data_IF_956949512181
#
_entry.id   IF_956949512181
#
_cell.length_a   1.000
_cell.length_b   1.000
_cell.length_c   1.000
_cell.angle_alpha   90.00
_cell.angle_beta   90.00
_cell.angle_gamma   90.00
#
_symmetry.space_group_name_H-M   'P 1'
#
loop_
_entity.id
_entity.type
_entity.pdbx_description
1 polymer ?
#
# COMPACT_ATOMS: atom_id res chain seq x y z
N UNK A 1 21.38 3.79 -14.28
CA UNK A 1 20.47 4.68 -13.60
C UNK A 1 18.98 4.66 -13.87
N UNK A 2 18.40 4.94 -12.89
CA UNK A 2 17.22 4.20 -12.93
C UNK A 2 16.08 6.09 -12.59
N UNK A 3 14.91 6.31 -13.60
CA UNK A 3 14.20 7.05 -13.07
C UNK A 3 12.96 6.39 -12.18
N UNK A 4 12.79 7.29 -11.23
CA UNK A 4 11.39 6.46 -10.80
C UNK A 4 10.31 7.65 -10.45
N UNK A 5 8.80 6.72 -10.61
CA UNK A 5 7.79 7.66 -10.54
C UNK A 5 6.87 6.70 -9.29
N UNK A 6 6.95 7.19 -7.80
CA UNK A 6 6.16 6.88 -6.80
C UNK A 6 5.74 8.21 -6.18
N UNK A 7 5.23 7.94 -4.90
CA UNK A 7 4.84 8.69 -3.84
C UNK A 7 5.24 8.44 -2.62
N UNK A 8 6.66 9.09 -2.36
CA UNK A 8 7.60 8.70 -1.44
C UNK A 8 8.05 10.03 -1.07
N UNK A 9 8.75 9.52 0.17
CA UNK A 9 9.52 10.98 0.98
C UNK A 9 8.53 11.86 1.77
N UNK A 10 7.26 11.74 1.92
CA UNK A 10 5.97 12.27 2.33
C UNK A 10 5.43 12.10 3.71
N UNK A 11 6.19 11.21 4.35
CA UNK A 11 5.78 10.75 5.51
C UNK A 11 4.86 9.65 5.47
N UNK A 12 4.39 8.99 5.00
CA UNK A 12 3.36 8.00 4.60
C UNK A 12 4.12 6.50 4.72
N UNK A 13 4.10 6.07 5.72
CA UNK A 13 5.61 4.50 5.59
C UNK A 13 5.00 3.65 4.67
N UNK A 14 3.90 3.50 4.51
CA UNK A 14 3.31 2.62 3.33
C UNK A 14 4.15 3.03 1.72
N UNK A 15 4.06 4.25 1.41
CA UNK A 15 4.64 4.63 0.19
C UNK A 15 6.04 4.78 0.48
N UNK A 16 6.70 5.07 1.47
CA UNK A 16 8.26 4.66 1.78
C UNK A 16 8.21 3.36 2.03
N UNK A 17 8.19 2.60 2.15
CA UNK A 17 8.19 0.85 2.15
C UNK A 17 8.47 0.59 0.72
N UNK A 18 7.51 0.91 -0.22
CA UNK A 18 7.37 0.45 -1.51
C UNK A 18 8.89 1.28 -2.14
N UNK A 19 9.14 2.31 -1.90
CA UNK A 19 10.34 2.87 -1.87
C UNK A 19 11.68 2.34 -2.04
N UNK A 20 11.98 2.28 -0.50
CA UNK A 20 12.88 0.95 0.11
C UNK A 20 13.22 0.26 -0.68
N UNK A 21 11.95 -0.92 -1.01
CA UNK A 21 12.06 -2.17 -1.18
C UNK A 21 12.86 -1.69 -2.66
N UNK A 22 11.99 -0.77 -3.71
CA UNK A 22 12.63 -0.67 -4.92
C UNK A 22 14.14 -0.28 -4.63
N UNK A 23 14.44 0.30 -3.75
CA UNK A 23 16.11 0.57 -3.98
C UNK A 23 16.74 -0.08 -3.22
N UNK A 24 15.94 -0.96 -2.39
CA UNK A 24 17.03 -3.06 -2.20
C UNK A 24 17.08 -3.75 -3.33
N UNK A 25 16.10 -4.11 -3.95
CA UNK A 25 15.70 -4.87 -5.09
C UNK A 25 16.69 -4.60 -5.81
N UNK A 26 16.79 -2.77 -6.33
CA UNK A 26 17.95 -2.59 -7.52
C UNK A 26 19.16 -1.82 -7.25
N UNK A 27 19.74 -2.51 -5.50
CA UNK A 27 20.73 -1.67 -5.20
C UNK A 27 22.10 -1.66 -6.25
N UNK A 28 22.43 -0.81 -6.43
CA UNK A 28 23.85 -0.57 -7.18
C UNK A 28 23.20 0.49 -8.71
N UNK A 29 22.25 0.44 -8.42
CA UNK A 29 21.25 1.83 -9.62
C UNK A 29 22.32 2.90 -8.81
N UNK A 30 21.83 4.12 -9.86
CA UNK A 30 21.24 5.37 -9.24
C UNK A 30 19.99 5.74 -9.14
N UNK A 31 19.23 6.59 -8.44
CA UNK A 31 17.91 7.03 -8.76
C UNK A 31 17.79 8.65 -8.67
N UNK A 32 16.95 8.74 -9.66
CA UNK A 32 16.70 10.24 -9.72
C UNK A 32 14.66 9.92 -10.17
N UNK A 33 14.20 10.77 -9.16
CA UNK A 33 13.17 11.23 -9.04
C UNK A 33 12.68 11.65 -10.50
N UNK A 34 11.06 11.18 -10.88
CA UNK A 34 10.29 12.21 -11.83
C UNK A 34 10.04 13.44 -11.04
N UNK A 35 9.96 14.36 -11.25
CA UNK A 35 9.65 15.86 -10.94
C UNK A 35 7.98 15.93 -11.21
N UNK A 36 7.57 15.99 -9.54
CA UNK A 36 5.85 15.95 -9.38
C UNK A 36 5.61 17.85 -9.61
N UNK A 37 6.33 18.38 -8.64
CA UNK A 37 6.02 19.85 -8.77
C UNK A 37 6.73 20.87 -9.93
N UNK A 38 5.54 21.94 -10.39
CA UNK A 38 6.12 22.90 -11.31
C UNK A 38 8.07 23.48 -11.36
N UNK A 39 8.06 23.65 -10.08
CA UNK A 39 9.50 24.10 -9.82
C UNK A 39 10.33 23.04 -9.85
N UNK A 40 10.01 21.60 -9.30
CA UNK A 40 11.01 21.04 -9.25
C UNK A 40 11.11 20.38 -10.96
N UNK A 41 10.29 20.86 -11.67
CA UNK A 41 9.88 20.43 -13.35
C UNK A 41 11.50 21.59 -13.85
N UNK A 42 10.84 22.51 -13.61
CA UNK A 42 11.51 24.32 -14.06
C UNK A 42 13.29 24.00 -13.53
N UNK A 43 13.26 23.38 -12.06
CA UNK A 43 14.79 23.48 -11.67
C UNK A 43 15.60 21.86 -12.36
N UNK A 44 15.06 20.77 -12.32
CA UNK A 44 15.29 19.79 -13.27
C UNK A 44 15.88 20.31 -14.94
N UNK A 45 15.23 20.89 -15.13
CA UNK A 45 15.19 21.77 -16.26
C UNK A 45 16.68 22.27 -16.67
N UNK A 46 16.49 23.83 -15.50
CA UNK A 46 17.60 24.65 -15.48
C UNK A 46 18.84 23.67 -15.15
N UNK A 47 19.25 22.92 -14.42
CA UNK A 47 19.81 21.86 -13.91
C UNK A 47 20.59 21.32 -15.18
N UNK A 48 20.07 20.81 -16.11
CA UNK A 48 19.94 19.62 -16.82
C UNK A 48 19.66 18.54 -16.36
N UNK A 49 19.09 17.69 -15.30
CA UNK A 49 18.93 16.96 -14.46
C UNK A 49 17.96 15.56 -15.45
N UNK A 50 16.96 16.44 -16.17
CA UNK A 50 16.38 15.71 -17.26
C UNK A 50 17.50 15.50 -18.73
N UNK A 51 18.50 16.00 -18.86
CA UNK A 51 19.62 15.59 -19.50
C UNK A 51 20.27 14.13 -19.64
N UNK A 52 20.21 14.33 -18.12
CA UNK A 52 21.02 13.05 -17.20
C UNK A 52 20.00 11.70 -17.06
N UNK A 53 18.70 12.18 -17.35
CA UNK A 53 17.69 11.20 -16.92
C UNK A 53 17.34 10.32 -18.66
N UNK A 54 17.91 10.59 -19.50
CA UNK A 54 17.91 10.30 -21.26
C UNK A 54 18.81 8.67 -21.05
N UNK A 55 18.41 8.23 -21.57
CA UNK A 55 18.65 6.48 -21.91
C UNK A 55 18.17 5.93 -20.13
N UNK A 56 17.93 6.42 -18.97
CA UNK A 56 17.50 5.66 -18.44
C UNK A 56 16.46 4.97 -18.09
N UNK A 57 16.09 3.97 -17.22
CA UNK A 57 15.42 2.87 -17.02
C UNK A 57 14.54 3.40 -16.34
N UNK A 58 12.46 3.87 -16.76
CA UNK A 58 11.58 4.09 -15.94
C UNK A 58 11.31 2.97 -14.90
N UNK A 59 10.89 3.37 -14.01
CA UNK A 59 10.74 2.18 -12.47
C UNK A 59 9.39 2.70 -12.36
N UNK A 60 8.18 2.27 -12.15
CA UNK A 60 6.69 3.28 -11.59
C UNK A 60 6.93 1.93 -10.10
N UNK A 61 7.20 2.68 -9.01
CA UNK A 61 6.68 2.33 -7.93
C UNK A 61 5.26 1.76 -7.39
N UNK A 62 5.09 1.06 -6.52
CA UNK A 62 3.53 0.78 -5.99
C UNK A 62 2.42 1.69 -5.72
N UNK A 63 1.55 1.25 -5.05
CA UNK A 63 0.57 1.98 -4.66
C UNK A 63 -0.11 2.11 -5.88
N UNK A 64 -1.16 2.82 -5.60
CA UNK A 64 -2.54 3.43 -6.95
C UNK A 64 -2.12 4.66 -7.09
N UNK A 65 -1.65 4.16 -8.72
CA UNK A 65 -1.11 5.04 -9.42
C UNK A 65 -1.99 5.17 -10.96
N UNK A 66 -1.88 3.93 -11.28
CA UNK A 66 -3.09 3.64 -12.21
C UNK A 66 -3.90 4.09 -12.44
N UNK A 67 -5.15 5.02 -13.50
CA UNK A 67 -6.37 5.17 -13.78
C UNK A 67 -6.60 6.51 -12.73
N UNK A 68 -5.51 6.75 -12.57
CA UNK A 68 -5.34 8.46 -11.90
C UNK A 68 -4.10 9.33 -12.72
N UNK A 69 -5.09 10.55 -13.13
CA UNK A 69 -5.05 11.55 -14.18
C UNK A 69 -3.52 12.03 -13.72
N UNK A 70 -3.65 12.78 -12.48
CA UNK A 70 -2.02 13.45 -11.95
C UNK A 70 -1.09 12.45 -12.47
N UNK A 71 -1.05 10.98 -11.56
CA UNK A 71 0.05 10.13 -12.30
C UNK A 71 0.33 9.81 -13.57
N UNK A 72 -0.76 9.57 -14.66
CA UNK A 72 -0.73 9.42 -16.12
C UNK A 72 0.53 10.45 -16.93
N UNK A 73 -0.25 11.90 -16.64
CA UNK A 73 0.60 13.17 -16.75
C UNK A 73 2.48 13.02 -16.74
N UNK A 74 2.46 12.33 -14.83
CA UNK A 74 3.68 12.27 -14.92
C UNK A 74 4.34 11.36 -15.28
N UNK A 75 4.06 10.16 -15.75
CA UNK A 75 4.32 9.29 -16.60
C UNK A 75 4.53 9.05 -17.62
N UNK A 76 3.93 9.94 -18.36
CA UNK A 76 3.77 10.32 -19.85
C UNK A 76 5.22 11.51 -19.83
N UNK A 77 5.57 12.48 -19.05
CA UNK A 77 6.40 13.53 -19.29
C UNK A 77 7.38 11.90 -18.93
N UNK A 78 7.50 11.00 -17.87
CA UNK A 78 8.51 10.26 -17.50
C UNK A 78 9.03 9.55 -18.84
N UNK A 79 8.36 9.15 -19.43
CA UNK A 79 8.54 8.59 -20.98
C UNK A 79 9.41 9.40 -21.54
N UNK A 80 8.72 10.61 -22.50
CA UNK A 80 9.12 11.32 -22.72
C UNK A 80 10.93 12.46 -22.54
N UNK A 81 11.11 11.97 -20.89
CA UNK A 81 12.23 12.34 -20.65
C UNK A 81 13.12 11.36 -20.64
N UNK A 82 13.30 9.88 -20.52
CA UNK A 82 13.86 8.91 -21.01
C UNK A 82 14.27 8.88 -22.07
N UNK A 83 13.37 8.79 -22.97
CA UNK A 83 13.09 8.64 -24.36
C UNK A 83 13.17 7.00 -24.70
N UNK A 84 13.96 6.10 -25.16
CA UNK A 84 14.24 5.18 -25.63
C UNK A 84 14.29 4.29 -24.52
N UNK A 85 14.54 4.15 -23.46
CA UNK A 85 14.63 3.61 -22.03
C UNK A 85 13.72 2.37 -21.52
N UNK A 86 14.23 1.86 -21.20
CA UNK A 86 12.96 0.41 -20.91
C UNK A 86 12.64 1.23 -19.76
N UNK A 87 11.00 0.32 -19.50
CA UNK A 87 9.73 1.14 -18.72
C UNK A 87 9.25 -0.80 -18.01
N UNK A 88 9.43 -0.17 -16.61
CA UNK A 88 8.90 -1.27 -15.53
C UNK A 88 7.52 -0.58 -14.75
N UNK A 89 6.64 -1.42 -14.23
CA UNK A 89 5.97 -0.95 -13.46
C UNK A 89 5.86 -2.63 -12.60
N UNK A 90 6.07 -2.56 -11.13
CA UNK A 90 6.11 -4.01 -10.47
C UNK A 90 4.67 -3.53 -9.49
N UNK A 91 4.10 -4.38 -9.38
CA UNK A 91 3.09 -3.80 -7.92
C UNK A 91 2.02 -2.96 -7.86
N UNK A 92 1.85 -2.71 -9.05
CA UNK A 92 1.08 -1.21 -8.78
C UNK A 92 -0.03 -2.20 -9.06
N UNK A 93 -0.82 -0.24 -8.10
CA UNK A 93 -2.45 -0.63 -7.59
C UNK A 93 -3.24 0.09 -8.92
N UNK A 94 -4.20 -0.28 -9.17
CA UNK A 94 -5.02 0.07 -10.12
C UNK A 94 -6.81 1.11 -9.49
N UNK A 95 -6.46 2.35 -9.68
CA UNK A 95 -7.83 3.12 -9.11
C UNK A 95 -9.27 2.40 -9.56
N UNK A 96 -9.71 1.49 -8.61
CA UNK A 96 -11.31 1.28 -9.19
C UNK A 96 -12.48 2.30 -9.78
N UNK A 97 -12.97 2.58 -10.66
CA UNK A 97 -13.81 3.48 -10.78
C UNK A 97 -15.35 3.08 -10.61
N UNK A 98 -15.27 2.17 -9.51
CA UNK A 98 -16.51 2.07 -8.79
C UNK A 98 -16.84 3.30 -7.88
N UNK A 99 -15.70 3.16 -7.33
CA UNK A 99 -15.27 4.15 -6.25
C UNK A 99 -15.23 5.89 -6.87
N UNK A 100 -16.37 6.76 -5.90
CA UNK A 100 -16.52 7.86 -6.63
C UNK A 100 -15.99 8.56 -5.05
N UNK A 101 -14.80 8.82 -5.01
CA UNK A 101 -14.32 9.70 -4.07
C UNK A 101 -13.83 10.99 -4.51
N UNK A 102 -13.90 11.69 -3.43
CA UNK A 102 -13.94 13.53 -3.89
C UNK A 102 -12.25 13.67 -4.76
N UNK A 103 -11.19 12.87 -4.15
CA UNK A 103 -9.72 12.92 -4.97
C UNK A 103 -9.89 11.61 -5.78
N UNK A 104 -10.63 11.01 -6.26
CA UNK A 104 -10.87 10.15 -7.84
C UNK A 104 -10.89 10.93 -8.95
N UNK A 105 -9.96 11.60 -9.73
CA UNK A 105 -10.29 12.29 -10.59
C UNK A 105 -10.24 11.55 -12.05
N UNK A 106 -11.24 10.05 -11.39
CA UNK A 106 -11.65 9.18 -12.55
C UNK A 106 -12.92 10.16 -13.31
N UNK A 107 -12.43 10.71 -14.60
CA UNK A 107 -13.22 11.03 -15.42
C UNK A 107 -13.94 9.78 -16.22
N UNK A 108 -14.79 9.23 -16.64
CA UNK A 108 -14.78 8.18 -17.46
C UNK A 108 -13.65 8.18 -18.75
N UNK A 109 -13.47 7.11 -18.99
CA UNK A 109 -12.01 6.62 -19.62
C UNK A 109 -11.02 6.81 -19.29
N UNK A 110 -10.30 7.52 -18.18
CA UNK A 110 -9.27 7.88 -17.67
C UNK A 110 -8.37 6.67 -17.91
N UNK A 111 -8.79 5.17 -16.94
CA UNK A 111 -7.76 4.20 -17.19
C UNK A 111 -7.38 3.94 -19.08
N UNK A 112 -8.59 3.95 -19.82
CA UNK A 112 -8.64 3.61 -21.44
C UNK A 112 -7.07 4.64 -21.70
N UNK A 113 -6.64 5.66 -21.16
CA UNK A 113 -5.73 6.54 -21.31
C UNK A 113 -4.52 6.28 -20.82
N UNK A 114 -4.21 5.35 -19.58
CA UNK A 114 -3.42 4.96 -19.40
C UNK A 114 -2.74 3.52 -20.56
N UNK A 115 -3.65 2.69 -21.09
CA UNK A 115 -2.90 1.70 -21.96
C UNK A 115 -2.29 1.86 -23.03
N UNK A 116 -1.78 3.32 -23.78
CA UNK A 116 -1.12 3.08 -24.89
C UNK A 116 0.64 3.57 -23.74
N UNK A 117 0.48 4.03 -23.04
CA UNK A 117 1.74 4.20 -21.96
C UNK A 117 2.18 2.72 -21.52
N UNK A 118 1.41 1.92 -20.74
CA UNK A 118 1.60 0.83 -20.13
C UNK A 118 1.62 -0.23 -21.20
N UNK A 119 1.49 0.05 -22.37
CA UNK A 119 1.60 -0.96 -23.42
C UNK A 119 3.41 -1.02 -24.01
N UNK A 120 4.00 0.09 -23.74
CA UNK A 120 5.30 0.44 -23.78
C UNK A 120 6.55 -0.55 -22.58
N UNK A 121 5.98 -0.88 -21.70
CA UNK A 121 6.30 -1.60 -20.49
C UNK A 121 6.67 -2.94 -21.39
N UNK A 122 8.24 -3.00 -20.59
CA UNK A 122 8.77 -4.19 -20.58
C UNK A 122 7.95 -5.29 -19.48
N UNK A 123 7.23 -4.53 -18.01
CA UNK A 123 7.26 -5.45 -17.57
C UNK A 123 6.12 -4.98 -16.89
N UNK A 124 4.74 -5.37 -17.04
CA UNK A 124 3.65 -4.76 -16.12
C UNK A 124 2.93 -5.71 -15.30
N UNK A 125 3.36 -5.61 -13.62
CA UNK A 125 2.67 -6.22 -12.80
C UNK A 125 1.88 -5.46 -11.91
N UNK A 126 0.45 -6.05 -10.71
CA UNK A 126 -0.12 -5.49 -10.23
C UNK A 126 -0.45 -6.21 -9.04
N UNK A 127 -0.41 -5.33 -8.14
CA UNK A 127 -1.14 -5.53 -6.67
C UNK A 127 -1.75 -6.53 -6.34
N UNK A 128 -2.87 -6.81 -7.18
CA UNK A 128 -3.94 -7.57 -6.57
C UNK A 128 -4.61 -8.02 -7.85
N UNK A 129 -5.55 -8.70 -7.44
CA UNK A 129 -6.66 -9.36 -8.87
C UNK A 129 -7.92 -8.42 -9.91
N UNK A 130 -8.30 -7.49 -8.73
CA UNK A 130 -8.88 -6.59 -8.97
C UNK A 130 -8.21 -5.60 -10.03
N UNK A 131 -7.52 -4.84 -9.33
CA UNK A 131 -6.30 -4.48 -10.37
C UNK A 131 -5.65 -4.91 -11.75
N UNK A 132 -5.79 -6.41 -12.04
CA UNK A 132 -5.39 -7.23 -13.09
C UNK A 132 -6.82 -6.94 -13.64
N UNK A 133 -8.12 -7.27 -13.25
CA UNK A 133 -9.33 -7.24 -14.15
C UNK A 133 -9.24 -6.17 -14.45
N UNK A 134 -9.38 -5.18 -13.63
CA UNK A 134 -9.48 -3.42 -14.62
C UNK A 134 -8.71 -3.30 -15.92
N UNK A 135 -7.17 -4.11 -16.28
CA UNK A 135 -6.19 -3.70 -16.97
C UNK A 135 -6.67 -4.81 -17.98
N UNK A 136 -7.32 -5.68 -17.98
CA UNK A 136 -7.81 -6.51 -19.05
C UNK A 136 -9.03 -6.40 -19.61
N UNK A 137 -9.83 -5.10 -18.67
CA UNK A 137 -11.43 -4.55 -19.61
C UNK A 137 -10.57 -3.96 -20.66
N UNK A 138 -9.45 -2.91 -20.14
CA UNK A 138 -8.62 -2.22 -21.14
C UNK A 138 -7.76 -2.65 -22.47
N UNK A 139 -7.97 -3.76 -21.96
CA UNK A 139 -6.62 -4.92 -23.54
C UNK A 139 -5.51 -4.86 -22.94
N UNK A 140 -5.11 -4.78 -21.43
CA UNK A 140 -4.11 -5.27 -21.04
C UNK A 140 -3.95 -6.45 -20.00
N UNK A 141 -3.40 -7.75 -20.52
CA UNK A 141 -3.18 -9.26 -19.60
C UNK A 141 -1.94 -8.69 -19.00
N UNK A 142 -1.89 -8.54 -17.63
CA UNK A 142 -1.03 -8.83 -16.61
C UNK A 142 -1.02 -9.30 -15.47
N UNK A 143 0.09 -9.78 -14.76
CA UNK A 143 0.46 -10.80 -13.76
C UNK A 143 0.13 -10.44 -12.42
N UNK A 144 -0.64 -10.97 -11.79
CA UNK A 144 -0.06 -10.38 -10.02
C UNK A 144 0.74 -10.81 -9.13
N UNK A 145 1.67 -9.91 -9.10
CA UNK A 145 2.83 -10.09 -8.24
C UNK A 145 2.85 -9.95 -6.53
N UNK A 146 1.65 -8.99 -6.59
CA UNK A 146 1.67 -8.56 -5.21
C UNK A 146 2.10 -7.40 -5.23
N UNK A 147 2.19 -6.66 -3.41
CA UNK A 147 2.35 -5.29 -3.05
C UNK A 147 3.95 -5.18 -2.96
N UNK A 148 5.14 -4.55 -3.74
CA UNK A 148 5.87 -4.43 -3.62
C UNK A 148 6.90 -4.49 -1.62
N UNK A 149 5.99 -3.73 -0.86
CA UNK A 149 6.01 -4.10 0.52
C UNK A 149 6.38 -5.42 1.24
N UNK A 150 5.90 -6.39 0.35
CA UNK A 150 5.68 -7.81 0.93
C UNK A 150 6.87 -7.77 0.61
N UNK A 151 8.20 -7.52 0.44
CA UNK A 151 9.44 -7.89 -0.13
C UNK A 151 10.45 -7.29 1.54
N UNK A 152 9.58 -6.63 2.05
CA UNK A 152 10.26 -6.02 3.22
C UNK A 152 10.71 -7.35 4.24
N UNK A 153 11.90 -7.02 5.18
CA UNK A 153 11.98 -7.87 5.97
C UNK A 153 11.10 -8.73 6.91
N UNK A 154 10.86 -9.83 7.02
CA UNK A 154 9.97 -10.18 8.04
C UNK A 154 10.74 -10.21 9.45
N UNK A 155 9.61 -9.83 10.46
CA UNK A 155 9.91 -10.03 11.82
C UNK A 155 10.33 -11.45 12.38
N UNK A 156 11.04 -11.18 13.41
CA UNK A 156 11.41 -12.96 13.74
C UNK A 156 10.44 -12.05 15.71
N UNK A 157 9.33 -11.55 15.60
CA UNK A 157 8.56 -11.49 16.96
C UNK A 157 7.54 -12.15 17.61
N UNK A 158 7.73 -12.67 18.25
CA UNK A 158 6.51 -13.26 18.87
C UNK A 158 5.27 -12.09 19.96
N UNK A 159 4.07 -12.43 19.44
CA UNK A 159 2.85 -11.51 19.44
C UNK A 159 2.36 -11.61 20.84
N UNK A 160 2.55 -10.41 21.62
CA UNK A 160 2.41 -10.54 22.89
C UNK A 160 0.54 -10.67 22.94
N UNK A 161 0.24 -11.54 24.01
CA UNK A 161 -1.58 -12.36 23.91
C UNK A 161 -2.06 -11.03 24.34
N UNK A 162 -3.25 -11.33 23.45
CA UNK A 162 -4.28 -9.96 24.08
C UNK A 162 -4.04 -8.52 23.78
N UNK A 163 -2.62 -8.26 23.16
CA UNK A 163 -2.38 -6.54 22.73
C UNK A 163 -3.51 -6.68 21.13
N UNK A 164 -4.21 -5.38 20.63
CA UNK A 164 -4.78 -5.30 20.07
C UNK A 164 -4.22 -3.87 19.15
N UNK A 165 -3.25 -4.01 18.03
CA UNK A 165 -2.98 -2.65 17.34
C UNK A 165 -4.40 -1.92 16.67
N UNK A 166 -4.18 -0.50 16.92
CA UNK A 166 -5.58 0.46 16.17
C UNK A 166 -4.78 1.54 15.17
N UNK A 167 -4.76 1.47 14.09
CA UNK A 167 -4.19 2.34 13.11
C UNK A 167 -5.53 3.19 12.30
N UNK A 168 -5.80 4.64 12.58
CA UNK A 168 -6.91 4.92 11.87
C UNK A 168 -6.41 6.20 10.81
N UNK A 169 -5.97 6.00 9.84
CA UNK A 169 -5.84 7.32 8.94
C UNK A 169 -6.89 7.15 7.87
N UNK A 170 -6.13 8.18 7.48
CA UNK A 170 -6.75 8.55 5.73
C UNK A 170 -7.62 9.73 5.67
N UNK A 171 -7.68 10.82 5.34
CA UNK A 171 -8.67 11.46 5.15
C UNK A 171 -10.71 10.89 5.00
N UNK A 172 -11.01 12.38 4.26
CA UNK A 172 -12.66 12.03 4.33
C UNK A 172 -12.83 11.25 3.08
N UNK A 173 -11.51 10.74 2.24
CA UNK A 173 -12.15 9.76 0.88
C UNK A 173 -11.88 8.60 0.67
N UNK A 174 -13.34 8.39 1.92
CA UNK A 174 -14.16 6.97 2.32
C UNK A 174 -15.63 6.67 1.53
N UNK A 175 -15.88 4.88 1.88
CA UNK A 175 -17.03 4.79 1.76
C UNK A 175 -17.56 5.34 2.56
N UNK A 176 -18.79 6.23 2.46
CA UNK A 176 -19.74 7.00 2.95
C UNK A 176 -19.49 8.18 3.24
N UNK A 177 -18.13 8.53 2.95
CA UNK A 177 -17.68 10.43 3.56
C UNK A 177 -18.17 10.97 4.71
N UNK A 178 -17.51 10.01 5.82
CA UNK A 178 -18.00 9.71 7.34
C UNK A 178 -17.04 9.57 8.21
N UNK A 179 -16.05 10.64 7.97
CA UNK A 179 -14.93 10.07 9.02
C UNK A 179 -14.92 10.09 11.09
N UNK A 180 -16.29 10.34 10.79
CA UNK A 180 -16.17 11.17 12.14
C UNK A 180 -17.20 9.79 12.90
N UNK A 181 -18.03 8.98 12.12
CA UNK A 181 -18.46 7.80 12.19
C UNK A 181 -17.43 6.24 12.52
N UNK A 182 -16.28 6.48 11.63
CA UNK A 182 -14.91 5.75 11.54
C UNK A 182 -14.35 6.01 12.91
N UNK A 183 -14.19 7.00 13.98
CA UNK A 183 -13.80 7.53 14.90
C UNK A 183 -14.68 7.04 16.23
N UNK A 184 -16.28 7.36 16.05
CA UNK A 184 -17.31 6.95 17.09
C UNK A 184 -17.11 5.20 17.05
N UNK A 185 -17.15 4.45 16.19
CA UNK A 185 -17.67 3.48 15.80
C UNK A 185 -16.23 2.46 16.75
N UNK A 186 -15.19 2.75 16.08
CA UNK A 186 -13.66 2.28 16.65
C UNK A 186 -13.43 2.43 17.80
N UNK A 187 -14.23 3.51 18.09
CA UNK A 187 -14.09 4.03 19.88
C UNK A 187 -15.03 3.11 20.47
N UNK A 188 -16.62 3.00 20.27
CA UNK A 188 -16.26 1.64 21.02
C UNK A 188 -16.09 0.40 20.80
N UNK A 189 -15.66 0.17 19.90
CA UNK A 189 -15.38 -0.97 19.92
C UNK A 189 -13.88 -1.63 20.67
N UNK A 190 -13.17 -0.21 20.70
CA UNK A 190 -11.43 -0.33 21.79
C UNK A 190 -12.32 -0.93 23.17
N UNK A 191 -13.14 0.48 23.53
CA UNK A 191 -13.53 0.23 25.08
C UNK A 191 -14.38 -0.91 25.35
N UNK A 192 -15.00 -1.60 24.51
CA UNK A 192 -15.42 -2.79 24.37
C UNK A 192 -14.39 -3.76 24.51
N UNK A 193 -13.43 -4.11 23.79
CA UNK A 193 -12.57 -5.22 23.78
C UNK A 193 -11.49 -4.70 25.54
N UNK A 194 -11.45 -3.68 25.72
CA UNK A 194 -10.32 -3.01 26.94
C UNK A 194 -11.70 -3.83 28.36
N UNK A 195 -12.46 -3.84 27.72
CA UNK A 195 -13.71 -4.43 29.05
C UNK A 195 -13.79 -5.94 28.96
N UNK A 196 -13.07 -6.49 27.77
CA UNK A 196 -12.88 -7.86 27.74
C UNK A 196 -11.71 -8.31 28.11
N UNK A 197 -10.85 -7.00 28.68
CA UNK A 197 -9.21 -7.91 29.36
C UNK A 197 -8.39 -7.33 28.26
N UNK A 198 -8.47 -7.08 26.76
CA UNK A 198 -7.70 -6.35 25.50
C UNK A 198 -7.02 -5.20 26.14
N UNK A 199 -5.37 -5.14 25.82
CA UNK A 199 -4.98 -4.08 25.97
C UNK A 199 -4.54 -3.85 23.95
N UNK A 200 -4.68 -2.41 23.94
CA UNK A 200 -4.84 -1.40 22.96
C UNK A 200 -3.54 -0.79 22.77
N UNK A 201 -3.02 -0.68 21.35
CA UNK A 201 -1.54 0.12 21.27
C UNK A 201 -2.48 1.13 19.98
N UNK A 202 -2.17 2.02 19.82
CA UNK A 202 -2.07 3.06 18.64
C UNK A 202 -1.42 3.10 17.85
N UNK A 203 -1.18 2.82 16.41
CA UNK A 203 -0.23 2.46 15.48
C UNK A 203 0.00 3.66 14.30
N UNK A 204 0.88 4.61 14.14
CA UNK A 204 0.63 5.55 13.17
C UNK A 204 1.21 5.50 11.84
N UNK A 205 0.86 5.37 10.75
CA UNK A 205 1.62 5.30 9.75
C UNK A 205 1.68 6.64 8.93
N UNK A 206 1.52 7.55 9.52
CA UNK A 206 1.42 8.74 9.03
C UNK A 206 1.14 10.21 10.11
N UNK A 207 1.79 11.16 10.50
CA UNK A 207 1.29 11.84 11.27
C UNK A 207 0.06 12.03 11.59
N UNK A 208 -0.26 12.23 9.88
CA UNK A 208 -2.25 12.96 10.50
C UNK A 208 -2.87 11.57 10.78
N UNK A 209 -2.45 10.71 11.01
CA UNK A 209 -3.41 9.53 11.84
C UNK A 209 -3.76 9.53 13.15
N UNK A 210 -2.80 10.63 13.81
CA UNK A 210 -2.34 11.12 15.06
C UNK A 210 -4.01 11.86 15.84
N UNK A 211 -4.70 12.32 15.71
CA UNK A 211 -6.25 13.06 16.10
C UNK A 211 -6.74 11.91 16.17
N UNK A 212 -7.06 11.00 14.48
CA UNK A 212 -8.47 10.22 14.79
C UNK A 212 -7.79 9.28 15.32
N UNK A 213 -6.74 8.82 15.92
CA UNK A 213 -6.24 7.59 16.78
C UNK A 213 -6.43 7.70 17.77
N UNK A 214 -5.76 9.02 18.37
CA UNK A 214 -5.88 9.57 19.64
C UNK A 214 -7.60 9.48 20.11
N UNK A 215 -8.37 10.18 19.31
CA UNK A 215 -9.60 10.42 19.90
C UNK A 215 -10.67 9.07 19.99
N UNK A 216 -10.16 8.35 18.98
CA UNK A 216 -10.98 6.72 18.96
C UNK A 216 -10.39 6.04 20.08
N UNK A 217 -9.03 6.18 20.86
CA UNK A 217 -8.78 5.22 21.30
C UNK A 217 -9.16 6.32 22.92
N UNK A 218 -9.51 7.77 23.06
CA UNK A 218 -10.08 7.75 24.05
C UNK A 218 -9.35 7.62 25.48
N UNK A 219 -7.72 7.87 25.25
CA UNK A 219 -7.17 7.65 26.47
C UNK A 219 -7.07 6.12 27.52
N UNK A 220 -7.63 5.45 26.74
CA UNK A 220 -7.50 3.96 27.15
C UNK A 220 -6.42 3.39 26.70
N UNK A 221 -5.61 3.44 25.60
CA UNK A 221 -4.39 2.80 24.82
C UNK A 221 -3.27 2.52 26.06
N UNK A 222 -2.85 1.45 25.55
CA UNK A 222 -1.71 1.65 26.60
C UNK A 222 -0.42 2.37 25.98
N UNK A 223 -0.28 2.27 25.05
CA UNK A 223 0.42 3.87 24.02
C UNK A 223 -0.07 3.74 22.66
N UNK A 224 0.56 4.94 22.50
CA UNK A 224 0.58 5.28 21.17
C UNK A 224 1.56 5.88 20.64
N UNK A 225 1.94 4.41 19.29
CA UNK A 225 3.37 4.66 18.29
C UNK A 225 3.48 5.30 17.15
N UNK A 226 4.58 6.11 17.00
CA UNK A 226 4.91 6.15 15.76
C UNK A 226 5.85 5.74 15.45
N UNK A 227 6.31 4.72 14.27
CA UNK A 227 7.33 4.24 13.47
C UNK A 227 7.76 4.98 13.44
N UNK A 228 9.26 4.77 13.17
CA UNK A 228 10.13 5.91 12.03
C UNK A 228 10.02 5.17 10.98
N UNK A 229 10.28 4.24 10.31
CA UNK A 229 10.34 3.87 9.60
C UNK A 229 9.39 2.12 8.96
N UNK A 230 8.99 1.87 8.24
CA UNK A 230 8.49 0.88 7.66
C UNK A 230 9.08 -0.72 8.37
N UNK A 231 10.39 -1.02 8.41
CA UNK A 231 10.93 -1.82 8.99
C UNK A 231 10.38 -1.89 10.62
N UNK A 232 10.38 -0.77 11.62
CA UNK A 232 9.52 -0.69 12.91
C UNK A 232 8.17 -1.24 12.72
N UNK A 233 7.77 -0.10 11.75
CA UNK A 233 6.44 -0.34 11.74
C UNK A 233 5.52 -1.99 11.71
N UNK A 234 6.67 -2.68 11.26
CA UNK A 234 6.08 -4.18 11.03
C UNK A 234 6.28 -4.86 11.77
N UNK A 235 7.80 -4.28 12.84
CA UNK A 235 8.00 -4.62 14.26
C UNK A 235 6.81 -4.63 15.22
N UNK A 236 6.16 -3.23 14.98
CA UNK A 236 5.27 -3.05 15.73
C UNK A 236 3.59 -3.99 15.49
N UNK A 237 3.49 -4.26 14.53
CA UNK A 237 2.12 -4.80 14.10
C UNK A 237 2.50 -6.48 14.25
N UNK A 238 3.80 -6.87 14.30
CA UNK A 238 4.26 -8.25 14.65
C UNK A 238 3.56 -8.26 16.42
N UNK A 239 4.32 -7.51 17.12
CA UNK A 239 3.66 -7.47 18.25
C UNK A 239 2.03 -7.84 18.72
N UNK A 240 1.23 -7.54 17.60
CA UNK A 240 0.06 -7.32 18.40
C UNK A 240 -0.66 -8.85 17.83
N UNK A 241 -1.52 -9.37 18.73
CA UNK A 241 -2.76 -10.45 18.41
C UNK A 241 -3.39 -10.28 17.15
N UNK A 242 -3.80 -9.09 16.86
CA UNK A 242 -4.59 -8.83 15.91
C UNK A 242 -4.76 -7.43 15.35
N UNK A 243 -4.54 -6.75 14.01
CA UNK A 243 -5.04 -5.28 13.88
C UNK A 243 -6.45 -5.25 13.41
N UNK A 244 -6.64 -3.47 13.71
CA UNK A 244 -7.83 -3.04 13.16
C UNK A 244 -7.15 -1.51 12.87
N UNK A 245 -7.33 -1.74 11.04
CA UNK A 245 -6.56 -0.48 10.41
C UNK A 245 -7.64 -0.50 9.32
N UNK A 246 -7.42 1.22 8.73
CA UNK A 246 -7.92 1.84 7.85
C UNK A 246 -6.82 1.61 6.66
N UNK A 247 -5.69 1.96 7.44
CA UNK A 247 -4.63 2.19 6.16
C UNK A 247 -4.29 0.93 5.24
N UNK A 248 -4.30 1.01 4.14
CA UNK A 248 -4.24 0.03 3.35
C UNK A 248 -2.66 -0.51 3.50
N UNK A 249 -1.28 0.32 3.78
CA UNK A 249 -0.31 -0.63 4.04
C UNK A 249 -0.33 -0.87 5.47
N UNK A 250 -0.91 -1.04 6.60
CA UNK A 250 -1.15 -1.37 7.86
C UNK A 250 -1.47 -2.57 8.03
N UNK A 251 -2.75 -2.80 7.30
CA UNK A 251 -2.74 -4.48 6.55
C UNK A 251 -2.02 -5.34 5.84
N UNK A 252 -0.93 -4.51 4.21
CA UNK A 252 0.09 -4.80 4.20
C UNK A 252 1.39 -5.44 4.91
N UNK A 253 1.49 -4.72 6.09
CA UNK A 253 2.57 -4.88 6.82
C UNK A 253 2.23 -5.88 7.90
N UNK A 254 1.44 -5.56 7.90
CA UNK A 254 0.29 -6.77 9.52
C UNK A 254 0.18 -8.03 8.74
N UNK A 255 -0.21 -8.36 7.45
CA UNK A 255 -0.22 -9.63 6.71
C UNK A 255 1.87 -10.06 6.34
N UNK A 256 2.33 -9.21 5.95
CA UNK A 256 4.13 -9.78 6.27
C UNK A 256 4.22 -9.93 7.35
N UNK A 257 3.49 -9.33 8.52
CA UNK A 257 4.22 -9.84 9.77
C UNK A 257 3.34 -10.78 10.24
N UNK A 258 2.33 -11.88 9.31
CA UNK A 258 1.79 -12.64 9.81
C UNK A 258 0.43 -12.40 11.01
N UNK A 259 0.44 -11.25 10.99
CA UNK A 259 -0.68 -10.62 12.19
C UNK A 259 -2.04 -10.86 12.07
N UNK A 260 -2.91 -11.44 12.34
CA UNK A 260 -4.91 -11.00 11.77
C UNK A 260 -4.94 -9.72 11.63
N UNK A 261 -5.50 -9.45 10.47
CA UNK A 261 -6.21 -8.20 10.02
C UNK A 261 -7.57 -8.01 10.12
N UNK A 262 -7.87 -6.88 10.63
CA UNK A 262 -9.60 -6.82 10.67
C UNK A 262 -8.99 -5.28 9.69
N UNK A 263 -9.37 -4.96 8.25
CA UNK A 263 -9.48 -4.07 7.74
C UNK A 263 -10.58 -3.05 7.24
N UNK A 264 -10.53 -1.81 7.70
CA UNK A 264 -11.20 -0.61 7.90
C UNK A 264 -11.71 -0.67 6.57
N UNK A 265 -12.07 -1.45 5.54
CA UNK A 265 -12.70 -0.89 3.79
C UNK A 265 -12.97 0.29 3.74
N UNK A 266 -12.00 1.14 3.49
CA UNK A 266 -13.05 2.54 2.74
C UNK A 266 -12.34 2.89 1.29
N UNK A 267 -11.96 2.31 0.71
CA UNK A 267 -11.56 2.07 -0.79
C UNK A 267 -11.41 0.75 -1.78
N UNK A 268 -11.81 0.65 -2.30
CA UNK A 268 -11.63 -0.55 -3.32
C UNK A 268 -10.11 -0.97 -3.29
N UNK A 269 -9.26 -0.98 -3.14
CA UNK A 269 -7.46 -0.90 -2.80
C UNK A 269 -7.85 -1.96 -1.79
N UNK A 270 -8.55 -1.71 -0.42
CA UNK A 270 -8.55 -2.63 0.61
C UNK A 270 -9.10 -4.13 -0.27
N UNK A 271 -10.05 -3.72 -0.57
CA UNK A 271 -10.33 -5.41 -0.98
C UNK A 271 -9.70 -6.31 -2.01
N UNK A 272 -9.19 -5.64 -2.76
CA UNK A 272 -8.03 -5.89 -4.09
C UNK A 272 -6.44 -6.46 -3.24
N UNK A 273 -6.71 -5.81 -2.28
CA UNK A 273 -5.44 -6.56 -1.44
C UNK A 273 -5.89 -8.26 -0.10
N UNK A 274 -7.14 -7.92 0.10
CA UNK A 274 -7.88 -9.01 0.96
C UNK A 274 -8.00 -10.05 -0.26
N UNK A 275 -8.36 -10.02 -1.26
CA UNK A 275 -8.65 -11.12 -2.07
C UNK A 275 -7.38 -11.67 -2.65
N UNK A 276 -6.26 -11.15 -2.83
CA UNK A 276 -4.75 -11.45 -3.31
C UNK A 276 -4.48 -12.55 -1.60
N UNK A 277 -4.61 -12.25 -0.71
CA UNK A 277 -4.08 -12.93 0.14
C UNK A 277 -5.72 -14.01 0.70
N UNK A 278 -6.78 -13.93 0.10
CA UNK A 278 -7.81 -15.13 0.85
C UNK A 278 -8.24 -15.03 1.85
N UNK A 279 -8.46 -13.93 2.50
CA UNK A 279 -8.65 -13.09 4.04
C UNK A 279 -10.20 -12.04 3.55
N UNK A 280 -10.60 -11.73 2.06
CA UNK A 280 -12.03 -11.13 2.50
C UNK A 280 -13.04 -11.01 3.65
N UNK A 281 -12.51 -12.00 4.36
CA UNK A 281 -13.51 -12.21 5.64
C UNK A 281 -12.79 -10.96 6.77
N UNK A 282 -11.76 -10.30 6.78
CA UNK A 282 -10.94 -9.27 7.22
C UNK A 282 -11.87 -8.19 7.32
N UNK A 283 -12.64 -7.65 6.29
CA UNK A 283 -12.80 -6.40 5.47
C UNK A 283 -14.39 -5.91 5.91
N UNK A 284 -14.73 -4.69 6.79
CA UNK A 284 -15.73 -4.30 7.11
C UNK A 284 -15.54 -2.81 6.41
N UNK A 285 -16.57 -2.18 5.32
CA UNK A 285 -16.74 -1.18 4.63
C UNK A 285 -17.04 -0.32 5.80
N UNK A 286 -16.31 1.02 5.76
CA UNK A 286 -16.88 2.17 6.67
C UNK A 286 -18.11 2.56 6.78
N UNK A 287 -19.00 2.75 5.46
CA UNK A 287 -20.02 3.09 5.49
C UNK A 287 -21.50 1.82 5.97
N UNK A 288 -20.66 1.16 6.28
CA UNK A 288 -21.55 -0.23 7.21
C UNK A 288 -20.97 -0.34 8.93
N UNK A 289 -19.76 0.07 8.74
CA UNK A 289 -19.08 0.00 9.98
C UNK A 289 -19.84 0.41 11.53
N UNK A 290 -19.91 -0.62 12.44
CA UNK A 290 -20.60 -0.52 13.98
C UNK A 290 -19.25 -1.07 14.63
N UNK A 291 -19.46 -0.63 15.80
CA UNK A 291 -18.78 -1.16 16.97
C UNK A 291 -18.62 -2.66 17.30
N UNK A 292 -19.72 -3.21 17.30
CA UNK A 292 -20.18 -4.25 17.48
C UNK A 292 -19.45 -5.33 16.32
N UNK A 293 -19.17 -5.13 14.87
CA UNK A 293 -18.92 -5.24 13.78
C UNK A 293 -17.38 -5.68 14.07
N UNK A 294 -16.98 -4.32 14.80
CA UNK A 294 -15.34 -4.54 14.86
C UNK A 294 -14.89 -5.64 15.96
N UNK A 295 -15.95 -5.78 16.96
CA UNK A 295 -15.70 -6.85 18.21
C UNK A 295 -15.81 -8.15 17.87
N UNK A 296 -16.74 -8.14 16.93
CA UNK A 296 -17.36 -9.55 16.15
C UNK A 296 -15.82 -10.20 15.28
N UNK A 297 -15.41 -9.26 14.29
CA UNK A 297 -13.94 -9.77 13.54
C UNK A 297 -12.95 -10.21 14.19
N UNK A 298 -12.42 -9.12 15.59
CA UNK A 298 -11.87 -9.06 16.51
C UNK A 298 -11.31 -10.40 16.77
N UNK A 299 -12.60 -10.63 17.25
CA UNK A 299 -12.56 -11.89 17.93
C UNK A 299 -12.59 -13.66 17.76
N UNK A 300 -13.00 -13.41 16.16
CA UNK A 300 -13.36 -14.09 15.23
C UNK A 300 -11.56 -14.52 14.47
N UNK A 301 -10.78 -12.92 14.53
CA UNK A 301 -9.69 -13.06 13.90
C UNK A 301 -8.30 -13.88 15.00
N UNK A 302 -9.06 -13.46 16.41
CA UNK A 302 -8.06 -14.06 17.56
C UNK A 302 -8.31 -15.62 17.54
N UNK A 303 -9.84 -16.29 17.18
CA UNK A 303 -10.11 -17.45 17.33
C UNK A 303 -9.42 -18.27 16.18
N UNK A 304 -9.30 -17.82 15.19
CA UNK A 304 -8.73 -18.52 14.10
C UNK A 304 -7.25 -17.95 13.52
N UNK A 305 -6.86 -17.52 14.49
CA UNK A 305 -5.52 -16.88 14.52
C UNK A 305 -4.64 -17.90 13.96
N UNK A 306 -4.46 -19.19 13.82
CA UNK A 306 -3.52 -19.99 13.24
C UNK A 306 -3.75 -20.25 11.77
N UNK A 307 -5.13 -20.54 11.11
CA UNK A 307 -5.71 -20.15 10.37
C UNK A 307 -5.25 -19.54 9.18
N UNK A 308 -5.66 -18.26 9.95
CA UNK A 308 -5.17 -16.92 9.25
C UNK A 308 -4.23 -16.92 8.66
N UNK A 309 -3.07 -17.08 9.90
CA UNK A 309 -1.23 -16.85 9.42
C UNK A 309 -0.93 -17.91 8.37
N UNK A 310 -1.64 -18.94 8.37
CA UNK A 310 -1.00 -19.76 7.20
C UNK A 310 -1.23 -19.74 6.34
N UNK A 311 -2.83 -19.10 5.81
CA UNK A 311 -3.34 -18.85 4.82
C UNK A 311 -2.89 -17.31 4.07
N UNK A 312 -2.58 -16.65 5.17
CA UNK A 312 -2.21 -15.26 4.54
C UNK A 312 -0.70 -15.47 4.08
N UNK A 313 -0.18 -16.39 5.12
CA UNK A 313 1.41 -16.67 4.78
C UNK A 313 1.94 -17.27 3.43
N UNK A 314 1.01 -18.11 3.48
CA UNK A 314 1.39 -18.84 2.07
C UNK A 314 1.07 -17.55 0.92
N UNK A 315 0.32 -17.09 1.20
CA UNK A 315 0.09 -16.08 -0.22
C UNK A 315 0.79 -15.17 -0.35
N UNK A 316 1.58 -14.48 1.16
CA UNK A 316 2.28 -13.41 1.08
C UNK A 316 3.95 -14.25 0.97
N UNK A 317 4.08 -15.33 0.68
CA UNK A 317 5.29 -16.35 0.43
C UNK A 317 5.26 -16.30 -0.99
N UNK A 318 4.05 -16.59 -1.67
CA UNK A 318 4.22 -16.81 -3.37
C UNK A 318 4.36 -15.39 -4.05
N UNK A 319 3.49 -14.27 -3.28
CA UNK A 319 3.74 -12.88 -3.79
C UNK A 319 5.34 -12.86 -3.95
N UNK A 320 6.06 -12.71 -2.81
CA UNK A 320 7.25 -12.62 -2.13
C UNK A 320 8.23 -13.48 -3.53
N UNK A 321 8.40 -14.40 -3.34
CA UNK A 321 8.72 -14.75 -5.21
C UNK A 321 8.46 -14.57 -6.27
N UNK A 322 7.15 -14.28 -6.39
CA UNK A 322 6.79 -13.38 -8.32
C UNK A 322 7.22 -12.22 -8.36
N UNK A 323 6.90 -10.91 -6.72
CA UNK A 323 7.89 -9.82 -6.96
C UNK A 323 9.06 -10.19 -6.81
N UNK A 324 9.65 -10.70 -6.65
CA UNK A 324 11.44 -11.27 -6.49
C UNK A 324 11.68 -11.60 -8.02
N UNK A 325 10.73 -12.36 -8.31
CA UNK A 325 11.40 -12.53 -10.16
C UNK A 325 10.89 -11.71 -10.98
N UNK A 326 10.13 -10.60 -10.42
CA UNK A 326 9.90 -9.06 -11.76
C UNK A 326 11.02 -8.34 -11.19
N UNK A 327 11.66 -8.11 -10.22
CA UNK A 327 12.51 -7.72 -9.60
C UNK A 327 13.72 -8.17 -10.55
N UNK A 328 14.07 -8.95 -10.66
CA UNK A 328 15.09 -10.14 -11.09
C UNK A 328 15.30 -9.38 -12.70
N UNK A 329 14.02 -9.60 -13.25
CA UNK A 329 13.78 -9.21 -14.94
C UNK A 329 14.04 -7.69 -14.72
N UNK A 330 14.26 -6.83 -14.13
CA UNK A 330 14.24 -5.59 -14.05
C UNK A 330 15.76 -4.97 -14.09
N UNK A 331 16.57 -6.25 -12.86
CA UNK A 331 17.96 -6.00 -12.90
C UNK A 331 18.68 -6.41 -14.27
N UNK A 332 17.95 -7.53 -14.98
CA UNK A 332 18.85 -8.08 -15.85
C UNK A 332 18.87 -6.74 -16.88
N UNK A 333 17.56 -6.31 -17.09
CA UNK A 333 17.36 -5.10 -18.17
C UNK A 333 18.26 -3.78 -18.08
N UNK A 334 18.42 -3.80 -16.80
CA UNK A 334 19.45 -2.64 -16.32
C UNK A 334 20.52 -2.76 -16.17
N UNK A 335 21.10 -4.30 -16.64
CA UNK A 335 22.63 -4.42 -16.18
C UNK A 335 22.74 -4.89 -14.95
N UNK A 336 22.15 -4.80 -13.88
CA UNK A 336 22.70 -5.02 -12.64
C UNK A 336 22.88 -6.34 -12.46
N UNK A 337 23.54 -7.19 -11.59
CA UNK A 337 24.10 -8.63 -11.35
C UNK A 337 22.46 -8.87 -10.85
N UNK A 338 21.67 -10.22 -10.81
CA UNK A 338 21.29 -11.09 -10.09
C UNK A 338 21.36 -11.26 -8.47
N UNK A 339 20.57 -10.78 -7.64
CA UNK A 339 20.80 -10.87 -6.22
C UNK A 339 20.55 -12.21 -6.35
#
# INVERSE_FOLDING_TARGET
MVSYLGWHGRGNLGDDAIYDVVQTQLCGAVFVDIPHHPHEQLFASATGLDHWARGSSLVIGGGTLAGRRYFRRLLDRGIETIGDGDCFAVGIGVEDPVFQGFKSGSEDDELRRWRPLLSRFDTVSVRGPRSAELLADIGLEVEVSGDPALLLPQPEIESENGLIGVNLGFGDDLWGHDPERLVTEVGGAVRELVSRGHRIVGILMHEDDRDRTERALGGVAARIVQPEDAVSAVAELARCSAVVVSRLHAGILAALAETPVISLEYQPKCRDFARSVDDERSLIRTDSLTAGAVVERVSDALENADTIKRTVGAAVKMYRERLAADYAKVRSSIGLPII
#
